data_IF_530297967875
#
_entry.id   IF_530297967875
#
_cell.length_a   1.000
_cell.length_b   1.000
_cell.length_c   1.000
_cell.angle_alpha   90.00
_cell.angle_beta   90.00
_cell.angle_gamma   90.00
#
_symmetry.space_group_name_H-M   'P 1'
#
loop_
_entity.id
_entity.type
_entity.pdbx_description
1 polymer ?
#
# COMPACT_ATOMS: atom_id res chain seq x y z
N UNK A 1 -27.51 0.55 -10.02
CA UNK A 1 -28.07 -0.90 -10.24
C UNK A 1 -28.36 -1.61 -8.79
N UNK A 2 -29.26 -2.17 -8.32
CA UNK A 2 -29.75 -2.41 -6.90
C UNK A 2 -29.56 -4.25 -6.98
N UNK A 3 -29.07 -4.41 -5.69
CA UNK A 3 -28.62 -5.77 -5.72
C UNK A 3 -29.46 -6.19 -3.84
N UNK A 4 -29.47 -7.62 -4.05
CA UNK A 4 -29.85 -8.48 -2.80
C UNK A 4 -28.89 -9.21 -2.87
N UNK A 5 -28.49 -10.42 -1.20
CA UNK A 5 -28.08 -11.12 -1.25
C UNK A 5 -28.65 -12.18 -1.23
N UNK A 6 -28.03 -13.50 -1.09
CA UNK A 6 -28.82 -14.70 -1.33
C UNK A 6 -29.65 -15.09 -0.70
N UNK A 7 -30.30 -14.06 0.60
CA UNK A 7 -31.30 -14.68 1.61
C UNK A 7 -32.27 -13.80 1.37
N UNK A 8 -32.28 -12.83 0.03
CA UNK A 8 -33.27 -11.99 0.18
C UNK A 8 -33.06 -10.43 1.11
N UNK A 9 -31.98 -10.81 1.36
CA UNK A 9 -31.94 -9.53 2.60
C UNK A 9 -30.59 -8.45 2.27
N UNK A 10 -30.38 -7.51 2.51
CA UNK A 10 -29.10 -6.47 2.59
C UNK A 10 -29.38 -5.88 0.88
N UNK A 11 -30.20 -5.48 0.69
CA UNK A 11 -30.30 -4.63 -0.19
C UNK A 11 -29.56 -2.92 -0.90
N UNK A 12 -28.61 -3.22 -1.37
CA UNK A 12 -27.50 -2.98 -2.43
C UNK A 12 -27.72 -1.60 -3.39
N UNK A 13 -27.82 -0.21 -3.14
CA UNK A 13 -27.75 0.56 -4.72
C UNK A 13 -26.06 0.56 -5.18
N UNK A 14 -25.77 0.45 -5.65
CA UNK A 14 -24.68 -0.08 -6.40
C UNK A 14 -24.30 1.38 -7.99
N UNK A 15 -23.03 2.04 -7.52
CA UNK A 15 -22.80 3.15 -9.07
C UNK A 15 -21.09 2.41 -9.40
N UNK A 16 -21.23 2.84 -10.33
CA UNK A 16 -20.10 2.44 -11.62
C UNK A 16 -18.84 3.66 -11.40
N UNK A 17 -17.80 4.08 -11.08
CA UNK A 17 -16.90 5.03 -11.01
C UNK A 17 -16.06 4.79 -11.88
N UNK A 18 -14.89 6.04 -12.73
CA UNK A 18 -13.74 5.75 -13.28
C UNK A 18 -13.00 6.71 -11.87
N UNK A 19 -11.98 6.31 -12.06
CA UNK A 19 -10.41 6.79 -11.35
C UNK A 19 -9.95 7.79 -11.94
N UNK A 20 -9.74 9.43 -12.25
CA UNK A 20 -9.57 9.95 -12.70
C UNK A 20 -8.17 10.04 -12.73
N UNK A 21 -7.36 9.69 -12.02
CA UNK A 21 -5.41 9.28 -11.81
C UNK A 21 -5.24 8.26 -12.98
N UNK A 22 -5.98 6.82 -12.52
CA UNK A 22 -5.08 5.79 -13.04
C UNK A 22 -6.31 5.17 -14.34
N UNK A 23 -7.95 5.96 -14.58
CA UNK A 23 -8.82 5.41 -15.67
C UNK A 23 -9.58 4.31 -15.33
N UNK A 24 -9.54 3.44 -14.00
CA UNK A 24 -9.38 2.52 -13.56
C UNK A 24 -11.14 2.36 -13.39
N UNK A 25 -12.30 1.33 -13.34
CA UNK A 25 -13.09 1.35 -13.07
C UNK A 25 -13.59 0.58 -11.44
N UNK A 26 -14.55 1.36 -10.96
CA UNK A 26 -14.09 0.98 -9.34
C UNK A 26 -15.95 0.81 -9.36
N UNK A 27 -16.39 -0.05 -8.51
CA UNK A 27 -17.69 0.08 -8.46
C UNK A 27 -17.97 0.13 -6.47
N UNK A 28 -18.83 1.28 -6.17
CA UNK A 28 -19.32 1.38 -4.75
C UNK A 28 -20.75 1.14 -4.40
N UNK A 29 -20.91 0.18 -3.69
CA UNK A 29 -22.71 0.17 -2.84
C UNK A 29 -22.44 1.01 -1.77
N UNK A 30 -24.13 1.45 -1.64
CA UNK A 30 -24.50 1.72 -0.57
C UNK A 30 -25.78 1.19 0.07
N UNK A 31 -26.33 1.12 1.17
CA UNK A 31 -27.02 0.51 2.12
C UNK A 31 -28.35 1.18 1.61
N UNK A 32 -29.45 0.40 0.55
CA UNK A 32 -30.36 0.86 0.74
C UNK A 32 -31.53 1.37 1.98
N UNK A 33 -31.28 2.46 2.57
CA UNK A 33 -31.72 3.19 3.78
C UNK A 33 -33.36 2.84 3.52
N UNK A 34 -33.99 2.41 4.53
CA UNK A 34 -35.66 2.76 4.29
C UNK A 34 -35.92 4.16 4.76
N UNK A 35 -36.58 4.43 4.04
CA UNK A 35 -37.01 5.68 4.35
C UNK A 35 -37.61 6.30 5.57
N UNK A 36 -36.98 6.21 7.10
CA UNK A 36 -37.56 6.97 8.25
C UNK A 36 -37.07 8.25 8.33
N UNK A 37 -35.74 8.66 7.78
CA UNK A 37 -35.36 10.04 7.24
C UNK A 37 -35.14 10.46 5.99
N UNK A 38 -36.23 11.47 5.66
CA UNK A 38 -36.14 11.76 4.23
C UNK A 38 -35.19 12.86 3.93
N UNK A 39 -33.59 12.16 4.83
CA UNK A 39 -32.40 13.00 4.39
C UNK A 39 -31.91 12.19 3.13
N UNK A 40 -31.39 12.75 1.96
CA UNK A 40 -30.68 11.94 0.60
C UNK A 40 -29.62 11.81 1.12
N UNK A 41 -29.43 12.80 1.79
CA UNK A 41 -27.58 12.46 2.45
C UNK A 41 -26.98 11.49 2.98
N UNK A 42 -27.83 10.05 3.79
CA UNK A 42 -27.35 9.46 4.39
C UNK A 42 -26.93 8.09 3.85
N UNK A 43 -26.40 8.25 2.64
CA UNK A 43 -26.04 6.85 2.07
C UNK A 43 -24.63 6.77 2.52
N UNK A 44 -23.88 6.28 3.21
CA UNK A 44 -22.19 5.85 3.47
C UNK A 44 -21.85 4.85 2.67
N UNK A 45 -20.82 4.63 2.37
CA UNK A 45 -20.55 4.21 0.53
C UNK A 45 -19.92 2.78 1.70
N UNK A 46 -20.89 1.67 1.84
CA UNK A 46 -20.48 0.36 2.42
C UNK A 46 -19.95 -0.67 2.01
N UNK A 47 -19.19 -0.98 0.49
CA UNK A 47 -18.38 -1.25 -0.12
C UNK A 47 -17.70 -0.94 -1.37
N UNK A 48 -16.18 -0.65 -1.88
CA UNK A 48 -15.93 -0.30 -2.46
C UNK A 48 -15.21 -1.91 -3.36
N UNK A 49 -15.09 -1.78 -4.74
CA UNK A 49 -14.64 -3.20 -5.41
C UNK A 49 -14.09 -2.70 -6.70
N UNK A 50 -12.87 -2.81 -7.68
CA UNK A 50 -11.85 -3.94 -6.55
C UNK A 50 -11.87 -3.09 -5.00
N UNK A 51 -11.09 -3.77 -4.46
CA UNK A 51 -10.44 -2.98 -2.63
C UNK A 51 -9.78 -1.80 -2.83
N UNK A 52 -10.04 -0.28 -2.48
CA UNK A 52 -8.85 0.52 -2.79
C UNK A 52 -7.47 -0.06 -1.73
N UNK A 53 -6.53 -0.27 -2.17
CA UNK A 53 -4.92 -0.12 -1.24
C UNK A 53 -5.05 0.93 -0.28
N UNK A 54 -6.03 0.79 0.50
CA UNK A 54 -5.40 1.97 2.22
C UNK A 54 -4.32 1.14 2.61
N UNK A 55 -3.06 2.29 2.74
CA UNK A 55 -1.69 2.11 3.37
C UNK A 55 -2.27 2.52 4.74
N UNK A 56 -1.88 1.59 5.29
CA UNK A 56 -2.00 1.52 7.48
C UNK A 56 -1.68 2.22 7.75
N UNK A 57 -2.38 2.92 9.02
CA UNK A 57 -2.56 4.01 10.03
C UNK A 57 -1.20 3.49 10.62
N UNK A 58 -0.90 2.11 10.67
CA UNK A 58 0.45 1.23 11.72
C UNK A 58 1.95 1.70 11.49
N UNK A 59 1.52 2.15 10.01
CA UNK A 59 3.29 2.69 9.37
C UNK A 59 3.30 3.78 9.68
N UNK A 60 4.63 4.36 9.87
CA UNK A 60 5.29 5.66 10.88
C UNK A 60 5.07 7.00 9.24
N UNK A 61 4.78 8.08 9.97
CA UNK A 61 4.59 9.23 8.89
C UNK A 61 5.31 9.41 7.44
N UNK A 62 6.62 9.54 8.10
CA UNK A 62 7.49 9.38 6.63
C UNK A 62 7.60 8.44 5.77
N UNK A 63 7.74 7.10 5.99
CA UNK A 63 7.42 5.78 4.89
C UNK A 63 5.84 6.24 4.65
N UNK A 64 4.93 6.79 5.45
CA UNK A 64 3.47 6.15 5.31
C UNK A 64 2.99 7.58 3.72
N UNK A 65 3.60 8.64 4.04
CA UNK A 65 4.03 9.71 2.82
C UNK A 65 4.16 9.47 1.75
N UNK A 66 5.19 8.26 1.50
CA UNK A 66 6.39 8.06 0.68
C UNK A 66 5.22 6.98 -0.29
N UNK A 67 4.67 6.08 0.36
CA UNK A 67 4.06 4.73 -0.31
C UNK A 67 2.43 5.64 -0.81
N UNK A 68 1.89 6.60 -0.22
CA UNK A 68 1.35 7.57 -0.98
C UNK A 68 1.19 8.26 -1.86
N UNK A 69 2.39 9.15 -1.79
CA UNK A 69 2.70 9.54 -3.32
C UNK A 69 3.60 8.20 -4.21
N UNK A 70 3.62 7.05 -3.89
CA UNK A 70 4.14 6.40 -5.16
C UNK A 70 3.07 5.55 -5.59
N UNK A 71 1.58 5.57 -4.93
CA UNK A 71 0.29 4.87 -4.88
C UNK A 71 -0.15 5.81 -6.06
N UNK A 72 -0.33 7.37 -5.62
CA UNK A 72 -0.81 8.45 -6.43
C UNK A 72 0.17 8.13 -7.75
N UNK A 73 1.60 8.20 -8.33
CA UNK A 73 2.32 8.31 -8.92
C UNK A 73 2.18 7.40 -9.95
N UNK A 74 1.54 5.63 -9.82
CA UNK A 74 1.61 4.57 -10.68
C UNK A 74 1.49 4.92 -12.12
N UNK A 75 1.00 6.04 -12.08
CA UNK A 75 0.58 6.47 -13.36
C UNK A 75 2.43 6.94 -14.28
N UNK A 76 2.38 7.55 -13.22
CA UNK A 76 4.17 7.77 -14.05
C UNK A 76 5.32 7.20 -13.48
N UNK A 77 5.45 5.90 -14.07
CA UNK A 77 6.44 4.68 -13.72
C UNK A 77 7.38 5.07 -13.16
N UNK A 78 8.66 5.69 -13.55
CA UNK A 78 10.07 6.71 -13.42
C UNK A 78 10.16 7.06 -11.90
N UNK A 79 8.77 8.01 -12.06
CA UNK A 79 8.66 8.61 -10.53
C UNK A 79 8.09 7.99 -9.40
N UNK A 80 7.01 7.01 -9.47
CA UNK A 80 6.33 5.83 -8.37
C UNK A 80 7.74 5.07 -7.92
N UNK A 81 8.35 4.34 -8.95
CA UNK A 81 9.74 3.19 -8.42
C UNK A 81 10.55 4.15 -7.77
N UNK A 82 11.01 5.42 -7.56
CA UNK A 82 11.90 6.16 -7.04
C UNK A 82 11.00 6.58 -5.40
N UNK A 83 9.84 6.53 -5.17
CA UNK A 83 8.97 6.75 -4.32
C UNK A 83 9.23 5.46 -3.06
N UNK A 84 8.67 4.36 -4.09
CA UNK A 84 9.03 3.14 -3.50
C UNK A 84 10.28 3.30 -2.68
N UNK A 85 11.51 3.05 -3.51
CA UNK A 85 12.85 3.11 -2.78
C UNK A 85 13.13 3.82 -2.05
N UNK A 86 12.24 5.31 -1.94
CA UNK A 86 12.22 6.21 -0.50
C UNK A 86 11.40 5.91 0.51
N UNK A 87 10.37 5.05 0.05
CA UNK A 87 9.74 4.42 1.21
C UNK A 87 10.22 3.56 1.76
N UNK A 88 11.00 1.97 1.34
CA UNK A 88 12.06 1.58 2.07
C UNK A 88 12.97 2.21 2.47
N UNK A 89 13.97 3.08 2.06
CA UNK A 89 14.95 3.61 2.85
C UNK A 89 14.49 4.54 4.48
N UNK A 90 13.15 5.09 4.51
CA UNK A 90 12.43 5.70 5.22
C UNK A 90 11.52 4.63 6.37
N UNK A 91 11.78 3.62 6.00
CA UNK A 91 11.06 2.02 6.88
C UNK A 91 12.40 1.46 7.47
N UNK A 92 13.45 1.63 6.73
CA UNK A 92 14.83 0.92 7.31
C UNK A 92 15.41 1.92 8.34
N UNK A 93 15.11 3.05 8.19
CA UNK A 93 15.94 4.44 9.14
C UNK A 93 14.81 4.23 10.47
N UNK A 94 13.29 4.17 10.38
CA UNK A 94 12.68 4.18 11.25
C UNK A 94 12.90 2.82 11.93
N UNK A 95 13.72 2.01 11.18
CA UNK A 95 13.89 0.59 12.07
C UNK A 95 14.79 0.47 13.30
N UNK A 96 16.13 2.37 12.88
CA UNK A 96 17.19 2.35 13.49
C UNK A 96 18.57 2.01 12.20
N UNK A 97 17.89 1.82 11.36
CA UNK A 97 19.34 1.98 10.38
C UNK A 97 19.42 2.95 9.28
N UNK A 98 19.93 4.04 10.02
CA UNK A 98 20.61 5.51 9.36
C UNK A 98 21.97 5.77 9.18
N UNK A 99 22.54 4.63 8.78
CA UNK A 99 24.40 4.86 8.15
C UNK A 99 24.21 4.21 6.87
N UNK A 100 24.90 5.03 6.12
CA UNK A 100 25.26 4.61 4.90
C UNK A 100 24.33 4.26 4.05
N UNK A 101 24.81 4.06 2.84
CA UNK A 101 23.98 4.03 1.90
C UNK A 101 22.37 3.24 2.03
N UNK A 102 21.43 3.10 1.08
CA UNK A 102 20.30 2.55 1.16
C UNK A 102 20.57 1.07 1.10
N UNK A 103 21.70 0.37 0.05
CA UNK A 103 22.44 -0.51 0.10
C UNK A 103 22.94 -1.40 1.19
N UNK A 104 24.00 -0.40 1.99
CA UNK A 104 24.10 -0.89 3.21
C UNK A 104 23.22 -0.88 4.69
N UNK A 105 22.31 -0.12 4.39
CA UNK A 105 21.15 -0.16 5.26
C UNK A 105 20.46 -1.79 4.92
N UNK A 106 20.36 -1.87 3.85
CA UNK A 106 19.38 -3.47 3.64
C UNK A 106 19.81 -4.85 3.36
N UNK A 107 21.47 -4.04 3.42
CA UNK A 107 22.29 -5.46 3.88
C UNK A 107 22.51 -5.78 5.81
N UNK A 108 22.58 -4.79 6.06
CA UNK A 108 22.42 -4.72 7.98
C UNK A 108 21.14 -5.27 8.32
N UNK A 109 20.17 -4.96 7.74
CA UNK A 109 19.04 -5.62 7.93
C UNK A 109 18.76 -7.24 7.95
N UNK A 110 19.11 -7.36 6.64
CA UNK A 110 19.46 -8.74 6.28
C UNK A 110 20.45 -9.90 7.27
N UNK A 111 21.58 -8.60 7.78
CA UNK A 111 22.27 -9.41 8.81
C UNK A 111 21.83 -9.70 9.99
N UNK A 112 21.01 -8.81 10.42
CA UNK A 112 20.29 -8.71 11.81
C UNK A 112 18.91 -9.58 11.90
N UNK A 113 18.54 -10.39 10.72
CA UNK A 113 17.27 -11.11 10.71
C UNK A 113 16.43 -9.72 10.97
N UNK A 114 16.16 -8.67 10.95
CA UNK A 114 15.35 -8.05 10.60
C UNK A 114 14.35 -8.24 10.07
N UNK A 115 15.15 -8.27 8.97
CA UNK A 115 14.48 -9.38 7.06
C UNK A 115 14.61 -10.53 6.57
N UNK A 116 14.46 -11.17 5.90
CA UNK A 116 15.03 -12.19 5.08
C UNK A 116 15.64 -12.03 3.71
N UNK A 117 16.74 -12.92 3.82
CA UNK A 117 17.59 -12.51 2.34
C UNK A 117 16.95 -11.96 1.11
N UNK A 118 15.66 -12.98 1.10
CA UNK A 118 14.84 -12.83 -0.16
C UNK A 118 14.36 -11.66 -0.74
N UNK A 119 13.82 -11.21 1.14
CA UNK A 119 13.40 -9.43 0.68
C UNK A 119 14.52 -8.60 1.01
N UNK A 120 15.97 -9.01 1.06
CA UNK A 120 16.59 -7.92 0.90
C UNK A 120 17.30 -7.89 -0.83
N UNK A 121 17.30 -9.29 -1.53
CA UNK A 121 17.34 -9.50 -2.60
C UNK A 121 16.42 -8.48 -3.62
N UNK A 122 14.90 -8.60 -3.19
CA UNK A 122 14.25 -7.44 -4.21
C UNK A 122 14.51 -6.35 -3.41
N UNK A 123 14.53 -5.78 -2.56
CA UNK A 123 14.83 -4.41 -2.00
C UNK A 123 16.05 -3.76 -2.95
N UNK A 124 16.99 -4.21 -2.61
CA UNK A 124 18.27 -4.40 -3.57
C UNK A 124 17.99 -3.68 -5.42
N UNK A 125 16.94 -4.61 -5.72
CA UNK A 125 16.52 -4.81 -7.23
C UNK A 125 15.49 -3.20 -7.21
N UNK A 126 14.74 -3.07 -6.49
CA UNK A 126 14.15 -1.63 -6.49
C UNK A 126 15.09 -0.47 -6.17
N UNK A 127 16.09 -0.99 -5.65
CA UNK A 127 17.16 0.48 -5.32
C UNK A 127 17.99 0.53 -6.90
N UNK A 128 18.11 -0.54 -7.75
CA UNK A 128 19.07 -0.55 -8.86
C UNK A 128 17.96 0.57 -10.06
N UNK A 129 16.41 -0.46 -10.07
CA UNK A 129 15.57 0.65 -10.87
C UNK A 129 15.44 1.97 -10.62
N UNK A 130 15.47 2.07 -9.19
CA UNK A 130 15.68 4.02 -8.77
C UNK A 130 16.72 4.56 -9.69
N UNK A 131 17.49 3.99 -9.12
CA UNK A 131 19.04 4.52 -9.50
C UNK A 131 19.00 4.90 -11.50
N UNK A 132 18.69 3.76 -12.03
CA UNK A 132 18.61 4.14 -13.12
C UNK A 132 17.94 4.93 -14.11
N UNK A 133 16.66 5.21 -13.13
CA UNK A 133 15.98 5.96 -13.75
C UNK A 133 16.15 7.56 -13.44
N UNK A 134 17.38 7.53 -11.96
CA UNK A 134 17.85 8.75 -11.44
C UNK A 134 19.07 9.23 -12.04
N UNK A 135 19.91 8.27 -12.73
CA UNK A 135 21.03 8.39 -13.45
C UNK A 135 20.85 8.60 -15.10
N UNK A 136 19.68 8.42 -15.72
CA UNK A 136 19.36 8.47 -17.24
C UNK A 136 19.96 7.64 -17.68
N UNK A 137 20.47 6.49 -17.48
CA UNK A 137 21.52 5.54 -18.16
C UNK A 137 21.29 5.01 -19.69
N UNK A 138 22.11 5.59 -20.12
CA UNK A 138 21.66 5.45 -21.58
C UNK A 138 21.24 4.11 -22.06
N UNK A 139 21.43 2.82 -21.78
CA UNK A 139 20.83 1.59 -21.94
C UNK A 139 20.20 1.13 -21.29
N UNK A 140 19.25 2.21 -19.85
CA UNK A 140 17.97 1.96 -19.18
C UNK A 140 16.96 2.10 -19.59
N UNK A 141 16.08 0.88 -20.00
CA UNK A 141 14.39 0.65 -20.79
C UNK A 141 13.86 2.15 -19.63
N UNK A 142 13.03 2.85 -20.00
CA UNK A 142 12.06 3.35 -19.21
C UNK A 142 10.81 2.47 -18.84
N UNK A 143 10.59 2.29 -17.29
CA UNK A 143 9.94 1.51 -16.87
C UNK A 143 8.60 1.79 -17.25
N UNK A 144 7.47 0.61 -17.29
CA UNK A 144 6.45 0.70 -17.04
C UNK A 144 5.23 0.27 -15.92
N UNK A 145 4.40 0.65 -16.67
CA UNK A 145 3.02 0.47 -15.24
C UNK A 145 3.25 -0.53 -14.28
N UNK A 146 3.36 -1.54 -14.94
CA UNK A 146 3.67 -3.13 -14.39
C UNK A 146 5.04 -2.73 -13.52
N UNK A 147 5.84 -2.66 -13.89
CA UNK A 147 7.26 -2.18 -13.17
C UNK A 147 6.93 -1.12 -12.18
N UNK A 148 6.41 -0.31 -12.09
CA UNK A 148 5.69 0.55 -10.71
C UNK A 148 4.97 -0.14 -9.66
N UNK A 149 3.92 -0.89 -10.42
CA UNK A 149 3.01 -1.96 -9.79
C UNK A 149 3.90 -2.70 -8.52
N UNK A 150 4.80 -3.52 -9.50
CA UNK A 150 5.35 -4.04 -8.78
C UNK A 150 6.48 -3.73 -8.00
N UNK A 151 6.88 -2.75 -8.62
CA UNK A 151 7.49 -1.85 -7.12
C UNK A 151 6.60 -1.56 -5.51
N UNK A 152 6.14 -1.51 -6.05
CA UNK A 152 4.52 -0.58 -4.86
C UNK A 152 4.50 -2.15 -4.40
N UNK A 153 3.90 -2.85 -4.94
CA UNK A 153 3.53 -4.16 -3.80
C UNK A 153 4.67 -5.14 -3.04
N UNK A 154 6.15 -5.19 -3.72
CA UNK A 154 6.66 -4.64 -2.35
C UNK A 154 6.93 -4.24 -1.76
N UNK A 155 6.95 -2.67 -1.53
CA UNK A 155 7.17 -1.32 -0.78
C UNK A 155 5.83 -1.74 0.26
N UNK A 156 4.41 -1.98 -0.35
CA UNK A 156 3.30 -2.27 1.08
C UNK A 156 4.03 -3.82 1.49
N UNK A 157 4.40 -4.53 0.75
CA UNK A 157 4.61 -5.87 1.99
C UNK A 157 5.72 -5.78 2.47
N UNK A 158 6.64 -4.85 1.93
CA UNK A 158 8.04 -4.78 3.04
C UNK A 158 7.54 -3.89 4.10
N UNK A 159 6.11 -2.25 4.23
CA UNK A 159 5.67 -2.00 5.70
C UNK A 159 5.08 -2.70 6.32
N UNK A 160 3.88 -3.71 5.42
CA UNK A 160 3.43 -4.93 6.72
C UNK A 160 4.06 -5.62 7.31
N UNK A 161 4.79 -6.11 6.75
CA UNK A 161 6.17 -7.13 7.21
C UNK A 161 6.87 -6.43 8.42
N UNK A 162 7.30 -4.78 8.40
CA UNK A 162 8.03 -4.31 9.60
C UNK A 162 6.89 -3.60 10.47
N UNK A 163 5.83 -3.51 10.55
CA UNK A 163 4.93 -2.38 11.04
C UNK A 163 3.73 -2.52 11.26
N UNK A 164 2.69 -3.49 10.32
CA UNK A 164 1.51 -4.00 10.56
C UNK A 164 1.13 -5.24 10.81
N UNK A 165 2.25 -5.69 10.83
CA UNK A 165 2.18 -7.35 10.93
C UNK A 165 2.49 -7.24 12.69
N UNK A 166 3.77 -6.95 13.35
CA UNK A 166 4.05 -6.69 14.76
C UNK A 166 2.97 -6.11 15.11
N UNK A 167 2.52 -5.10 15.09
CA UNK A 167 1.25 -4.21 15.75
C UNK A 167 -0.19 -4.83 15.76
N UNK A 168 -0.43 -5.40 14.66
CA UNK A 168 -1.54 -6.88 14.78
C UNK A 168 -1.00 -7.88 16.07
N UNK A 169 0.06 -8.41 16.16
CA UNK A 169 0.56 -9.39 16.44
C UNK A 169 0.24 -9.05 18.12
N UNK A 170 0.72 -7.72 18.41
CA UNK A 170 0.99 -7.12 19.88
C UNK A 170 -0.50 -6.99 19.99
N UNK A 171 -1.60 -6.73 19.46
CA UNK A 171 -2.82 -6.10 19.86
C UNK A 171 -3.76 -7.55 20.15
N UNK A 172 -3.31 -8.44 19.11
CA UNK A 172 -4.19 -10.06 19.31
C UNK A 172 -3.44 -10.98 20.71
N UNK A 173 -2.29 -10.47 20.92
CA UNK A 173 -1.78 -10.82 22.11
C UNK A 173 -2.40 -10.59 23.48
N UNK A 174 -2.18 -8.85 22.98
CA UNK A 174 -3.18 -8.10 24.55
C UNK A 174 -4.86 -8.26 24.79
N UNK A 175 -5.46 -8.63 23.23
CA UNK A 175 -6.51 -9.13 23.78
C UNK A 175 -7.00 -10.49 23.87
N UNK A 176 -6.20 -11.60 23.75
CA UNK A 176 -5.72 -12.53 24.29
C UNK A 176 -5.31 -12.84 25.86
N UNK A 177 -4.17 -12.02 26.23
CA UNK A 177 -4.05 -12.06 27.36
C UNK A 177 -4.83 -11.13 28.74
N UNK A 178 -5.35 -10.69 28.21
CA UNK A 178 -6.78 -10.01 29.28
C UNK A 178 -8.41 -11.37 29.63
N UNK A 179 -8.27 -12.40 28.78
CA UNK A 179 -9.21 -13.11 28.59
C UNK A 179 -9.06 -14.44 29.83
N UNK A 180 -7.54 -14.19 30.44
CA UNK A 180 -7.21 -15.20 31.82
C UNK A 180 -6.85 -14.86 32.71
#
# INVERSE_FOLDING_TARGET
MTTRNHAGSNERWWGVYKCNSCGGVVTASAPRALPKDNNPRTHCISEIYPNIVVISDDITEKPREFLQQAQASLHAPAGAIMLCASAVDAMLKEKGYTDGSLYARIGKAAEHHLITGEMAKWAHQIRLDANDQRHANKDAKLPDEKDAKLAFAFAIAFAEYLFVLPTKVSRGIGDSGSKS
#
